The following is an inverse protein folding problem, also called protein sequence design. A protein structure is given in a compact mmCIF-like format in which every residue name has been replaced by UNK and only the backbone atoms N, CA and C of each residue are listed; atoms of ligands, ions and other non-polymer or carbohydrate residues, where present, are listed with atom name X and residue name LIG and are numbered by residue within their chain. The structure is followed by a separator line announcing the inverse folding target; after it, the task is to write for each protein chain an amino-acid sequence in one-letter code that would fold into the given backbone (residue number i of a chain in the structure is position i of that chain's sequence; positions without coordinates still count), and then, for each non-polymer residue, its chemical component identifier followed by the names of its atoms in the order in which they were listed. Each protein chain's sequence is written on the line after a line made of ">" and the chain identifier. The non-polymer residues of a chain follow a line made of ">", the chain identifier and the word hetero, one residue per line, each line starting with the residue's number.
data_IF_508975221930
#
_entry.id   IF_508975221930
#
_cell.length_a   1.000
_cell.length_b   1.000
_cell.length_c   1.000
_cell.angle_alpha   90.00
_cell.angle_beta   90.00
_cell.angle_gamma   90.00
#
_symmetry.space_group_name_H-M   'P 1'
#
loop_
_entity.id
_entity.type
_entity.pdbx_description
1 polymer ?
#
# COMPACT_ATOMS: atom_id res chain seq x y z
N UNK A 1 13.94 5.17 11.71
CA UNK A 1 12.49 5.50 11.13
C UNK A 1 11.71 4.44 10.28
N UNK A 2 10.27 4.02 10.05
CA UNK A 2 10.03 3.23 8.83
C UNK A 2 9.46 3.80 8.22
N UNK A 3 8.74 5.14 8.00
CA UNK A 3 8.29 5.90 7.56
C UNK A 3 9.52 6.51 6.22
N UNK A 4 8.79 6.80 4.76
CA UNK A 4 10.07 7.01 3.75
C UNK A 4 10.50 9.10 4.61
N UNK A 5 11.45 9.11 4.05
CA UNK A 5 11.92 10.60 4.36
C UNK A 5 11.80 11.72 3.26
N UNK A 6 10.42 11.48 2.79
CA UNK A 6 10.03 12.18 2.04
C UNK A 6 8.41 13.13 2.70
N UNK A 7 8.75 14.60 2.52
CA UNK A 7 7.47 15.35 3.12
C UNK A 7 6.63 15.56 2.33
N UNK A 8 5.15 15.19 2.40
CA UNK A 8 3.95 15.41 1.42
C UNK A 8 4.37 16.80 1.50
N UNK A 9 3.52 17.04 -0.16
CA UNK A 9 3.78 18.95 0.37
C UNK A 9 1.85 19.21 0.33
N UNK A 10 2.14 20.19 1.32
CA UNK A 10 0.96 21.22 2.02
C UNK A 10 -0.01 20.84 1.12
N UNK A 11 0.37 21.73 0.03
CA UNK A 11 -0.72 21.56 -1.12
C UNK A 11 -1.65 20.22 -1.23
N UNK A 12 -1.03 19.62 -1.18
CA UNK A 12 -1.75 18.13 -1.72
C UNK A 12 -2.94 17.49 -0.34
N UNK A 13 -2.32 17.93 0.94
CA UNK A 13 -3.20 17.32 1.72
C UNK A 13 -4.84 17.38 2.19
N UNK A 14 -5.12 18.00 1.33
CA UNK A 14 -6.83 18.62 1.06
C UNK A 14 -6.86 17.69 0.12
N UNK A 15 -6.50 16.74 -0.84
CA UNK A 15 -7.15 16.20 -2.24
C UNK A 15 -8.23 15.11 -1.65
N UNK A 16 -8.46 14.36 -0.64
CA UNK A 16 -9.46 13.41 -0.22
C UNK A 16 -10.33 14.04 0.98
N UNK A 17 -11.49 13.75 1.28
CA UNK A 17 -12.38 13.58 1.93
C UNK A 17 -13.15 12.07 2.38
N UNK A 18 -12.41 11.17 2.03
CA UNK A 18 -12.22 9.92 2.41
C UNK A 18 -11.17 9.63 3.61
N UNK A 19 -11.27 9.21 4.82
CA UNK A 19 -10.96 9.74 5.59
C UNK A 19 -9.94 7.81 5.77
N UNK A 20 -11.09 7.28 5.42
CA UNK A 20 -10.70 5.40 5.03
C UNK A 20 -11.16 4.88 4.04
N UNK A 21 -10.66 3.92 3.79
CA UNK A 21 -11.50 3.08 2.55
C UNK A 21 -10.59 1.66 3.04
N UNK A 22 -10.89 0.39 2.23
CA UNK A 22 -10.48 -1.13 2.65
C UNK A 22 -9.89 -1.57 1.49
N UNK A 23 -8.81 -2.43 1.55
CA UNK A 23 -7.64 -2.75 0.85
C UNK A 23 -8.81 -4.74 0.71
N UNK A 24 -8.33 -5.70 -0.27
CA UNK A 24 -8.19 -6.81 -0.25
C UNK A 24 -7.27 -7.34 -1.15
N UNK A 25 -6.75 -8.10 -0.75
CA UNK A 25 -5.64 -9.10 -1.50
C UNK A 25 -5.89 -10.80 -1.59
N UNK A 26 -6.56 -11.05 -1.96
CA UNK A 26 -7.36 -12.79 -1.39
C UNK A 26 -5.97 -13.80 -1.24
N UNK A 27 -5.24 -13.71 -2.25
CA UNK A 27 -4.51 -15.03 -2.79
C UNK A 27 -3.62 -14.35 -0.66
N UNK A 28 -3.41 -13.62 -0.67
CA UNK A 28 -2.52 -13.67 0.98
C UNK A 28 -4.08 -13.31 1.85
N UNK A 29 -4.65 -13.54 2.20
CA UNK A 29 -5.44 -13.70 2.95
C UNK A 29 -6.10 -12.18 3.48
N UNK A 30 -6.05 -11.57 2.88
CA UNK A 30 -5.91 -10.07 3.36
C UNK A 30 -7.48 -9.49 2.85
N UNK A 31 -8.69 -9.45 3.43
CA UNK A 31 -9.86 -9.23 3.12
C UNK A 31 -10.84 -7.55 3.68
N UNK A 32 -10.75 -6.81 3.02
CA UNK A 32 -11.70 -5.51 3.90
C UNK A 32 -10.68 -5.12 4.94
N UNK A 33 -9.42 -4.92 4.69
CA UNK A 33 -8.42 -4.30 5.53
C UNK A 33 -8.56 -2.84 5.58
N UNK A 34 -8.46 -2.29 6.63
CA UNK A 34 -8.77 -0.74 6.43
C UNK A 34 -7.17 -0.18 6.31
N UNK A 35 -7.69 1.16 5.13
CA UNK A 35 -6.31 2.11 4.85
C UNK A 35 -6.84 3.38 5.82
N UNK A 36 -6.14 4.10 6.19
CA UNK A 36 -5.85 5.23 6.67
C UNK A 36 -5.65 6.54 5.85
N UNK A 37 -6.28 7.71 5.05
CA UNK A 37 -5.29 8.54 4.69
C UNK A 37 -5.08 10.37 5.58
N UNK A 38 -5.46 9.73 6.41
CA UNK A 38 -5.44 10.92 7.60
C UNK A 38 -3.91 10.44 8.88
N UNK A 39 -3.72 9.59 9.20
CA UNK A 39 -2.71 9.62 10.02
C UNK A 39 -1.81 8.37 9.84
N UNK A 40 -0.46 8.07 10.22
CA UNK A 40 0.81 7.25 10.16
C UNK A 40 0.58 6.18 10.97
N UNK A 41 -0.87 6.04 11.93
CA UNK A 41 -0.42 4.56 12.44
C UNK A 41 -0.78 3.34 12.08
N UNK A 42 0.44 2.70 11.98
CA UNK A 42 0.49 1.41 11.53
C UNK A 42 0.36 0.01 12.38
N UNK A 43 0.32 0.51 13.34
CA UNK A 43 -0.27 -0.77 14.13
C UNK A 43 -1.81 -1.20 14.40
N UNK A 44 -2.77 0.27 14.06
CA UNK A 44 -4.07 0.32 14.09
C UNK A 44 -4.47 -0.10 12.70
N UNK A 45 -3.66 0.51 11.31
CA UNK A 45 -4.30 0.01 10.41
C UNK A 45 -3.51 0.21 9.38
N UNK A 46 -4.03 0.44 7.93
CA UNK A 46 -2.75 0.62 6.96
C UNK A 46 -2.75 1.87 6.59
N UNK A 47 -2.00 2.29 6.30
CA UNK A 47 -1.31 3.71 5.57
C UNK A 47 -1.57 4.43 4.48
N UNK A 48 -2.47 5.27 3.67
CA UNK A 48 -1.94 5.64 2.24
C UNK A 48 -0.85 7.01 2.96
N UNK A 49 -0.31 7.12 2.30
CA UNK A 49 0.69 8.11 2.60
C UNK A 49 0.41 9.38 1.96
N UNK A 50 0.56 10.26 3.19
CA UNK A 50 0.04 11.82 2.49
C UNK A 50 0.82 11.89 1.34
N UNK A 51 -0.04 13.54 0.55
CA UNK A 51 0.88 13.51 -0.31
C UNK A 51 0.46 12.79 -1.92
N UNK A 52 0.17 11.61 -1.77
CA UNK A 52 0.32 10.26 -2.96
C UNK A 52 -1.33 10.09 -3.05
N UNK A 53 -1.67 9.83 -4.21
CA UNK A 53 -2.61 9.54 -4.44
C UNK A 53 -3.87 8.55 -3.40
N UNK A 54 -5.26 8.71 -4.21
CA UNK A 54 -6.14 7.62 -3.55
C UNK A 54 -6.66 6.60 -4.64
N UNK A 55 -6.68 5.80 -4.24
CA UNK A 55 -7.71 4.18 -5.46
C UNK A 55 -8.87 5.00 -6.11
N UNK A 56 -8.57 5.00 -7.70
CA UNK A 56 -9.65 5.65 -8.37
C UNK A 56 -9.36 7.02 -9.09
N UNK A 57 -8.47 7.41 -8.60
CA UNK A 57 -7.25 8.51 -9.10
C UNK A 57 -6.02 8.46 -10.06
N UNK A 58 -6.30 9.20 -10.82
CA UNK A 58 -4.74 9.04 -11.73
C UNK A 58 -3.88 9.30 -10.64
N UNK A 59 -2.79 9.05 -10.98
CA UNK A 59 -1.73 9.10 -9.71
C UNK A 59 -1.22 7.87 -9.29
N UNK A 60 -0.36 7.53 -8.19
CA UNK A 60 -0.15 6.63 -7.72
C UNK A 60 -0.51 7.10 -6.03
N UNK A 61 -1.35 6.09 -5.64
CA UNK A 61 -1.48 5.11 -4.07
C UNK A 61 -0.69 4.63 -3.68
N UNK A 62 -0.20 5.39 -2.14
CA UNK A 62 1.22 4.56 -2.02
C UNK A 62 0.46 4.31 -0.47
N UNK A 63 0.45 2.95 -0.64
CA UNK A 63 0.24 1.89 1.15
C UNK A 63 1.28 1.13 1.59
N UNK A 64 1.26 2.25 2.75
CA UNK A 64 2.63 1.29 3.44
C UNK A 64 1.72 0.11 4.82
N UNK A 65 2.54 -0.80 5.03
CA UNK A 65 2.32 -1.92 5.93
C UNK A 65 3.07 -2.60 7.02
N UNK A 66 3.05 -2.73 7.84
CA UNK A 66 3.85 -3.96 8.72
C UNK A 66 3.82 -5.26 8.11
N UNK A 67 4.97 -5.73 8.26
CA UNK A 67 5.80 -6.93 7.82
C UNK A 67 6.53 -7.81 9.04
N UNK A 68 6.31 -9.42 9.35
CA UNK A 68 6.93 -9.77 10.13
C UNK A 68 7.05 -10.84 9.62
N UNK A 69 7.22 -12.43 10.24
CA UNK A 69 7.82 -13.76 9.99
C UNK A 69 6.33 -13.98 9.33
N UNK A 70 6.43 -15.10 8.69
CA UNK A 70 5.18 -15.18 7.46
C UNK A 70 4.20 -16.23 8.77
N UNK A 71 4.72 -16.93 9.50
CA UNK A 71 4.00 -17.79 10.50
C UNK A 71 3.22 -17.00 11.54
N UNK A 72 3.28 -15.83 12.05
CA UNK A 72 3.15 -14.75 12.81
C UNK A 72 1.87 -14.13 12.13
N UNK A 73 1.53 -14.05 11.06
CA UNK A 73 0.40 -13.96 10.04
C UNK A 73 -0.98 -13.85 10.73
N UNK A 74 -1.92 -12.68 11.00
CA UNK A 74 -3.10 -13.04 11.71
C UNK A 74 -3.75 -11.72 11.27
N UNK A 75 -5.21 -11.98 10.28
CA UNK A 75 -5.06 -10.68 9.12
C UNK A 75 -6.32 -10.05 10.49
N UNK A 76 -6.04 -10.07 11.43
CA UNK A 76 -6.83 -9.29 12.46
C UNK A 76 -5.97 -8.33 13.06
N UNK A 77 -4.55 -8.76 12.81
CA UNK A 77 -3.16 -7.67 13.68
C UNK A 77 -2.70 -7.00 12.85
N UNK A 78 -2.92 -5.84 12.91
CA UNK A 78 -2.18 -5.33 11.52
C UNK A 78 -0.24 -4.64 11.57
N UNK A 79 0.04 -5.57 12.66
CA UNK A 79 1.16 -5.72 12.95
C UNK A 79 1.91 -6.52 12.22
N UNK A 80 1.20 -7.76 11.41
CA UNK A 80 1.26 -8.63 10.97
C UNK A 80 0.97 -8.67 9.52
N UNK A 81 0.00 -7.43 9.37
CA UNK A 81 -0.65 -7.46 8.28
C UNK A 81 -0.23 -7.89 6.19
N UNK A 82 0.74 -7.65 6.41
CA UNK A 82 1.78 -7.81 5.26
C UNK A 82 3.01 -8.69 5.19
N UNK A 83 2.81 -9.38 5.99
CA UNK A 83 3.71 -10.22 5.90
C UNK A 83 3.78 -11.71 5.17
N UNK A 84 2.78 -11.27 4.37
CA UNK A 84 2.83 -12.64 2.87
C UNK A 84 3.13 -11.62 2.03
N UNK A 85 3.38 -10.39 1.85
CA UNK A 85 3.18 -9.84 0.33
C UNK A 85 4.16 -10.07 -0.51
N UNK A 86 5.57 -10.99 0.18
CA UNK A 86 6.35 -11.36 -0.29
C UNK A 86 6.23 -12.63 -1.76
N UNK A 87 4.96 -12.91 -1.14
CA UNK A 87 4.96 -14.15 -2.29
C UNK A 87 3.59 -13.96 -3.43
N UNK A 88 3.40 -12.28 -3.44
CA UNK A 88 2.68 -12.16 -4.58
C UNK A 88 3.56 -11.74 -5.81
N UNK A 89 2.58 -12.09 -7.11
CA UNK A 89 3.84 -11.99 -8.35
C UNK A 89 2.70 -11.26 -9.25
N UNK A 90 3.22 -10.74 -10.01
CA UNK A 90 3.20 -9.98 -11.59
C UNK A 90 2.18 -10.74 -11.74
N UNK A 91 1.08 -10.37 -12.65
CA UNK A 91 -0.73 -10.60 -12.57
C UNK A 91 -1.25 -10.79 -11.26
N UNK A 92 -1.21 -11.09 -10.50
CA UNK A 92 -1.66 -11.09 -9.13
C UNK A 92 -2.99 -9.95 -9.16
N UNK A 93 -3.78 -9.93 -8.48
CA UNK A 93 -4.90 -8.83 -7.92
C UNK A 93 -5.15 -8.35 -6.78
N UNK A 94 -4.95 -7.06 -7.02
CA UNK A 94 -5.47 -6.20 -5.38
C UNK A 94 -6.59 -5.58 -5.50
N UNK A 95 -7.89 -5.05 -4.96
CA UNK A 95 -9.02 -4.94 -5.19
C UNK A 95 -8.83 -4.15 -3.74
N UNK A 96 -9.55 -2.56 -4.10
CA UNK A 96 -10.21 -1.32 -2.91
C UNK A 96 -11.36 -0.99 -3.38
N UNK A 97 -11.93 -0.90 -2.08
CA UNK A 97 -13.27 -0.88 -2.34
C UNK A 97 -13.25 1.12 -1.71
N UNK A 98 -13.70 2.01 -1.70
CA UNK A 98 -13.54 3.59 -1.74
C UNK A 98 -14.97 4.08 -2.37
N UNK A 99 -15.66 4.35 -1.23
CA UNK A 99 -16.90 4.93 -1.45
C UNK A 99 -18.19 4.04 -1.97
N UNK A 100 -18.11 2.91 -1.77
CA UNK A 100 -19.04 2.18 -2.28
C UNK A 100 -18.59 1.71 -3.79
N UNK A 101 -17.27 1.62 -4.02
CA UNK A 101 -16.99 1.43 -5.56
C UNK A 101 -15.53 0.50 -5.46
N UNK A 102 -15.54 -0.33 -6.06
CA UNK A 102 -14.59 -1.54 -6.32
C UNK A 102 -13.84 -1.33 -7.49
N UNK A 103 -11.95 -1.48 -7.30
CA UNK A 103 -11.60 -0.81 -7.94
C UNK A 103 -10.46 -1.96 -8.20
N UNK A 104 -10.23 -2.48 -9.28
CA UNK A 104 -9.32 -3.55 -9.58
C UNK A 104 -8.20 -3.47 -9.66
N UNK A 105 -6.75 -3.35 -9.27
CA UNK A 105 -5.39 -2.94 -9.46
C UNK A 105 -4.83 -4.68 -10.10
N UNK A 106 -3.71 -4.53 -11.20
CA UNK A 106 -3.35 -5.75 -11.54
C UNK A 106 -1.47 -5.54 -11.39
N UNK A 107 -1.33 -5.90 -10.53
CA UNK A 107 0.31 -6.34 -9.84
C UNK A 107 1.36 -5.95 -11.39
N UNK A 108 2.17 -5.30 -11.58
CA UNK A 108 2.92 -5.63 -13.08
C UNK A 108 4.56 -5.23 -12.92
N UNK A 109 5.19 -4.89 -11.37
CA UNK A 109 6.35 -4.67 -10.60
C UNK A 109 6.98 -4.55 -9.61
N UNK A 110 7.51 -5.70 -9.27
CA UNK A 110 7.85 -5.92 -8.02
C UNK A 110 9.60 -5.53 -7.67
N UNK A 111 9.75 -4.78 -6.85
CA UNK A 111 11.23 -4.47 -6.88
C UNK A 111 11.57 -4.64 -5.11
N UNK A 112 12.77 -4.84 -4.82
CA UNK A 112 13.72 -4.19 -3.49
C UNK A 112 14.45 -3.56 -3.34
N UNK A 113 14.21 -2.86 -2.79
CA UNK A 113 15.00 -1.04 -2.24
C UNK A 113 15.46 -0.91 -0.98
N UNK A 114 16.51 0.23 -0.91
CA UNK A 114 16.81 0.59 0.54
C UNK A 114 15.79 1.40 0.94
N UNK A 115 15.90 1.22 2.06
CA UNK A 115 15.05 2.21 2.97
C UNK A 115 15.14 3.57 2.40
N UNK A 116 15.90 4.42 1.97
CA UNK A 116 16.45 5.11 1.95
C UNK A 116 15.59 5.84 0.23
N UNK A 117 15.60 4.85 -0.38
CA UNK A 117 15.17 4.89 -1.40
C UNK A 117 13.54 5.39 -1.37
N UNK A 118 13.16 6.27 -1.99
CA UNK A 118 11.67 7.40 -1.72
C UNK A 118 10.67 6.82 -3.66
N UNK A 119 11.73 6.16 -4.65
CA UNK A 119 11.03 6.21 -5.76
C UNK A 119 9.68 5.47 -5.70
N UNK A 120 9.73 4.80 -4.96
CA UNK A 120 8.02 4.09 -4.94
C UNK A 120 7.04 5.24 -4.37
N UNK A 121 7.43 6.61 -3.76
CA UNK A 121 6.57 7.76 -3.98
C UNK A 121 6.17 8.51 -5.35
N UNK A 122 7.11 8.08 -6.34
CA UNK A 122 7.12 8.67 -7.69
C UNK A 122 5.63 8.85 -8.33
N UNK A 123 5.34 9.98 -8.80
CA UNK A 123 3.72 10.07 -9.27
C UNK A 123 4.02 9.74 -10.57
N UNK A 124 2.71 9.44 -11.65
CA UNK A 124 2.68 9.40 -13.00
C UNK A 124 0.83 10.02 -12.85
N UNK A 125 0.59 10.15 -13.52
CA UNK A 125 -0.97 10.99 -13.96
C UNK A 125 -1.30 10.04 -14.98
N UNK A 126 0.02 9.63 -15.39
CA UNK A 126 -1.03 8.78 -16.89
C UNK A 126 -2.21 7.88 -16.49
N UNK A 127 -2.43 7.36 -15.74
CA UNK A 127 -3.12 6.07 -15.26
C UNK A 127 -3.35 6.51 -13.54
N UNK A 128 -3.95 5.13 -12.96
CA UNK A 128 -4.35 5.03 -11.49
C UNK A 128 -2.99 3.93 -11.55
N UNK A 129 -2.47 4.63 -10.36
CA UNK A 129 -1.91 3.02 -9.62
C UNK A 129 -1.82 3.25 -8.28
N UNK A 130 -1.36 1.71 -7.81
CA UNK A 130 -1.00 1.40 -6.48
C UNK A 130 0.05 0.68 -6.01
N UNK A 131 0.81 1.54 -4.92
CA UNK A 131 1.67 0.94 -4.70
C UNK A 131 1.85 0.29 -2.98
N UNK A 132 2.09 -1.02 -2.82
CA UNK A 132 2.37 -1.33 -1.61
C UNK A 132 4.13 -1.67 -1.24
N UNK A 133 3.63 -1.24 -0.03
CA UNK A 133 5.26 -0.66 0.62
C UNK A 133 5.44 -1.30 1.48
N UNK A 134 5.88 -2.50 2.14
CA UNK A 134 6.78 -3.18 3.51
C UNK A 134 7.96 -3.10 3.72
N UNK A 135 8.44 -4.04 5.00
CA UNK A 135 9.38 -4.62 4.92
C UNK A 135 10.08 -5.80 4.36
N UNK A 136 11.26 -5.98 3.77
CA UNK A 136 12.05 -7.29 3.74
C UNK A 136 13.15 -7.77 3.88
N UNK A 137 13.46 -8.81 4.23
CA UNK A 137 13.03 -10.31 3.62
C UNK A 137 12.34 -10.04 5.33
N UNK A 138 11.37 -11.16 5.07
CA UNK A 138 10.29 -11.34 6.57
C UNK A 138 10.82 -11.29 7.50
N UNK A 139 10.20 -10.33 8.67
CA UNK A 139 10.78 -10.54 9.99
C UNK A 139 11.88 -9.39 10.18
N UNK A 140 12.82 -8.47 9.12
CA UNK A 140 13.72 -8.05 9.00
C UNK A 140 13.23 -6.50 9.13
N UNK A 141 14.04 -5.30 9.22
CA UNK A 141 13.79 -4.29 8.38
C UNK A 141 14.52 -3.61 7.55
N UNK A 142 15.41 -4.77 6.59
CA UNK A 142 16.86 -4.18 6.39
C UNK A 142 16.48 -3.61 5.07
N UNK A 143 15.18 -4.10 3.94
CA UNK A 143 15.04 -3.74 3.12
C UNK A 143 13.50 -3.62 2.62
N UNK A 144 13.11 -2.65 1.80
CA UNK A 144 11.46 -2.47 1.34
C UNK A 144 11.34 -3.12 0.39
N UNK A 145 10.18 -3.73 0.39
CA UNK A 145 9.50 -4.26 -0.25
C UNK A 145 8.65 -4.27 -1.34
N UNK A 146 8.65 -3.30 -2.59
CA UNK A 146 7.63 -2.89 -3.30
C UNK A 146 7.04 -2.68 -4.39
N UNK A 147 5.61 -3.62 -4.29
CA UNK A 147 5.05 -3.86 -4.89
C UNK A 147 3.85 -3.12 -5.92
N UNK A 148 4.14 -3.06 -7.21
CA UNK A 148 3.47 -1.92 -8.03
C UNK A 148 2.44 -2.19 -8.66
N UNK A 149 1.49 -1.23 -9.03
CA UNK A 149 -0.34 -2.03 -9.80
C UNK A 149 -0.53 -1.30 -10.55
N UNK A 150 -1.60 -1.38 -11.45
CA UNK A 150 -2.05 -0.48 -12.04
C UNK A 150 -3.63 -0.58 -11.90
N UNK A 151 -4.26 0.28 -12.51
CA UNK A 151 -6.02 0.10 -12.99
C UNK A 151 -6.21 -0.84 -13.70
N UNK A 152 -6.86 -1.75 -13.54
CA UNK A 152 -7.48 -2.58 -14.82
C UNK A 152 -8.73 -2.71 -14.78
N UNK A 153 -9.57 -2.45 -14.13
CA UNK A 153 -11.13 -2.08 -13.90
C UNK A 153 -11.65 -1.64 -12.78
N UNK A 154 -13.08 -0.98 -12.92
CA UNK A 154 -13.72 -0.61 -11.77
C UNK A 154 -14.46 -1.67 -11.38
#
# INVERSE_FOLDING_TARGET
>A
NWFPKFTPNSNQENQTDTPFYAISIPKINIKNATVSTIDTDLAKHLVNWQGTSIPGKNGNAVILGHSTLPQLFNAKDYKTIFANVYKLKNGDDIYTILNGITYTYKIFKIVVADPNDTSALEQNYDNSYLTLVTCTPPGTTWKRLIVKARLEKI
#
